data_IF_828249670804
#
_entry.id   IF_828249670804
#
_cell.length_a   1.000
_cell.length_b   1.000
_cell.length_c   1.000
_cell.angle_alpha   90.00
_cell.angle_beta   90.00
_cell.angle_gamma   90.00
#
_symmetry.space_group_name_H-M   'P 1'
#
loop_
_entity.id
_entity.type
_entity.pdbx_description
1 polymer ?
#
# COMPACT_ATOMS: atom_id res chain seq x y z
N UNK A 1 4.08 -46.01 -10.53
CA UNK A 1 2.96 -45.09 -9.97
C UNK A 1 2.44 -44.09 -10.99
N UNK A 2 0.92 -44.49 -11.39
CA UNK A 2 0.79 -44.13 -12.88
C UNK A 2 0.22 -42.96 -13.29
N UNK A 3 0.32 -42.03 -14.21
CA UNK A 3 0.11 -40.60 -14.94
C UNK A 3 -1.55 -40.51 -14.48
N UNK A 4 -2.54 -41.43 -14.25
CA UNK A 4 -4.04 -41.53 -13.93
C UNK A 4 -4.05 -40.99 -12.57
N UNK A 5 -3.32 -41.09 -11.87
CA UNK A 5 -3.60 -40.04 -10.23
C UNK A 5 -3.28 -38.61 -10.15
N UNK A 6 -2.87 -38.08 -11.44
CA UNK A 6 -2.84 -36.69 -11.26
C UNK A 6 -3.65 -35.77 -11.94
N UNK A 7 -4.29 -36.38 -12.98
CA UNK A 7 -5.61 -35.44 -13.64
C UNK A 7 -6.99 -36.04 -12.27
N UNK A 8 -7.48 -36.73 -11.64
CA UNK A 8 -8.11 -37.02 -10.79
C UNK A 8 -7.96 -35.74 -9.14
N UNK A 9 -7.23 -34.99 -9.38
CA UNK A 9 -7.05 -33.73 -8.02
C UNK A 9 -7.40 -32.46 -8.59
N UNK A 10 -7.47 -32.53 -10.28
CA UNK A 10 -7.68 -31.04 -10.71
C UNK A 10 -9.27 -31.12 -10.57
N UNK A 11 -10.65 -32.15 -10.39
CA UNK A 11 -11.71 -32.18 -10.90
C UNK A 11 -13.00 -31.96 -9.54
N UNK A 12 -12.16 -31.17 -8.48
CA UNK A 12 -13.18 -31.45 -7.27
C UNK A 12 -12.58 -30.02 -6.95
N UNK A 13 -12.20 -28.66 -7.12
CA UNK A 13 -12.30 -27.11 -6.87
C UNK A 13 -13.85 -26.43 -7.31
N UNK A 14 -15.06 -27.52 -8.04
CA UNK A 14 -15.79 -26.21 -8.29
C UNK A 14 -17.25 -27.07 -7.02
N UNK A 15 -16.72 -26.37 -6.29
CA UNK A 15 -17.82 -27.23 -5.46
C UNK A 15 -17.85 -26.67 -4.04
N UNK A 16 -18.81 -25.58 -4.21
CA UNK A 16 -19.66 -24.78 -2.80
C UNK A 16 -19.22 -24.24 -1.53
N UNK A 17 -19.64 -23.00 -1.30
CA UNK A 17 -19.47 -22.03 -0.31
C UNK A 17 -19.76 -22.41 1.24
N UNK A 18 -19.49 -21.79 1.90
CA UNK A 18 -19.93 -21.80 3.40
C UNK A 18 -19.98 -22.75 4.40
N UNK A 19 -19.38 -23.23 5.14
CA UNK A 19 -19.63 -23.56 6.69
C UNK A 19 -18.36 -22.90 8.05
N UNK A 20 -19.41 -22.14 8.66
CA UNK A 20 -18.84 -22.00 9.36
C UNK A 20 -18.07 -22.82 10.56
N UNK A 21 -16.64 -22.47 11.32
CA UNK A 21 -16.42 -23.09 12.31
C UNK A 21 -15.49 -22.24 13.32
N UNK A 22 -15.93 -22.47 14.77
CA UNK A 22 -15.46 -21.77 15.59
C UNK A 22 -13.90 -22.23 16.16
N UNK A 23 -12.79 -21.03 16.67
CA UNK A 23 -11.81 -21.34 17.35
C UNK A 23 -10.98 -22.11 17.23
N UNK A 24 -10.35 -22.10 16.18
CA UNK A 24 -9.05 -22.53 15.43
C UNK A 24 -7.90 -21.12 15.00
N UNK A 25 -6.91 -21.20 16.13
CA UNK A 25 -6.13 -20.03 15.84
C UNK A 25 -6.07 -20.39 14.10
N UNK A 26 -5.94 -19.10 13.44
CA UNK A 26 -6.11 -19.72 11.56
C UNK A 26 -4.86 -18.87 11.04
N UNK A 27 -3.76 -20.02 11.33
CA UNK A 27 -2.95 -19.97 10.86
C UNK A 27 -2.94 -20.17 8.98
N UNK A 28 -2.71 -18.72 8.63
CA UNK A 28 -2.75 -19.35 7.06
C UNK A 28 -1.42 -20.34 6.64
N UNK A 29 -2.34 -20.82 5.93
CA UNK A 29 -1.57 -21.48 4.81
C UNK A 29 0.05 -20.96 4.50
N UNK A 30 0.88 -20.76 4.73
CA UNK A 30 2.03 -20.07 3.85
C UNK A 30 2.69 -20.47 2.61
N UNK A 31 1.53 -20.31 1.65
CA UNK A 31 1.47 -21.02 0.19
C UNK A 31 1.62 -19.67 -1.01
N UNK A 32 2.45 -18.29 -0.16
CA UNK A 32 2.94 -17.49 -1.12
C UNK A 32 3.77 -18.19 -2.21
N UNK A 33 3.88 -19.00 -3.01
CA UNK A 33 4.83 -19.38 -3.91
C UNK A 33 5.46 -18.23 -4.38
N UNK A 34 6.83 -18.92 -5.26
CA UNK A 34 7.67 -17.46 -5.64
C UNK A 34 6.84 -16.52 -6.68
N UNK A 35 6.82 -17.41 -7.71
CA UNK A 35 5.70 -16.57 -8.91
C UNK A 35 5.00 -15.78 -8.04
N UNK A 36 3.61 -16.42 -7.54
CA UNK A 36 2.96 -15.47 -6.79
C UNK A 36 3.21 -14.26 -6.20
N UNK A 37 4.06 -14.07 -5.24
CA UNK A 37 4.78 -13.53 -4.72
C UNK A 37 5.48 -12.34 -5.70
N UNK A 38 6.01 -12.69 -6.88
CA UNK A 38 6.76 -12.20 -7.87
C UNK A 38 5.40 -10.94 -8.59
N UNK A 39 4.34 -11.83 -9.08
CA UNK A 39 3.25 -11.20 -9.46
C UNK A 39 2.81 -10.08 -8.50
N UNK A 40 2.73 -10.11 -7.31
CA UNK A 40 1.78 -9.48 -6.04
C UNK A 40 2.78 -7.96 -6.43
N UNK A 41 4.55 -8.58 -5.89
CA UNK A 41 5.53 -7.52 -6.10
C UNK A 41 5.53 -6.42 -7.22
N UNK A 42 5.33 -7.09 -8.72
CA UNK A 42 4.58 -6.11 -9.64
C UNK A 42 3.31 -5.77 -10.06
N UNK A 43 2.44 -5.99 -9.08
CA UNK A 43 1.23 -5.41 -9.11
C UNK A 43 0.73 -3.90 -8.34
N UNK A 44 2.20 -4.16 -6.90
CA UNK A 44 2.08 -3.26 -6.41
C UNK A 44 3.03 -1.91 -6.82
N UNK A 45 3.64 -2.02 -7.26
CA UNK A 45 5.11 -1.43 -7.87
C UNK A 45 4.73 -0.68 -9.15
N UNK A 46 3.87 -1.06 -10.22
CA UNK A 46 3.33 -0.99 -11.25
C UNK A 46 2.17 0.06 -10.87
N UNK A 47 2.43 1.24 -10.91
CA UNK A 47 1.31 1.99 -10.50
C UNK A 47 0.72 3.36 -11.73
N UNK A 48 0.07 4.10 -11.50
CA UNK A 48 -0.93 5.15 -12.78
C UNK A 48 0.26 6.26 -12.27
N UNK A 49 2.08 6.31 -11.29
CA UNK A 49 2.86 7.33 -11.94
C UNK A 49 3.58 7.37 -13.03
N UNK A 50 3.42 6.21 -13.97
CA UNK A 50 4.10 6.37 -15.47
C UNK A 50 3.44 7.21 -16.20
N UNK A 51 2.25 7.29 -16.20
CA UNK A 51 1.51 8.52 -17.05
C UNK A 51 2.41 9.75 -16.78
N UNK A 52 2.74 10.03 -15.50
CA UNK A 52 3.35 11.34 -14.98
C UNK A 52 4.55 11.59 -14.92
N UNK A 53 5.28 11.06 -14.47
CA UNK A 53 6.87 11.05 -14.08
C UNK A 53 7.58 10.57 -15.42
N UNK A 54 7.14 10.38 -16.66
CA UNK A 54 7.68 10.94 -18.13
C UNK A 54 7.68 11.98 -18.01
N UNK A 55 6.76 12.70 -18.05
CA UNK A 55 6.41 14.17 -18.93
C UNK A 55 6.85 15.23 -17.92
N UNK A 56 7.35 14.65 -16.42
CA UNK A 56 7.62 15.53 -15.99
C UNK A 56 9.32 15.45 -15.47
N UNK A 57 10.00 14.51 -15.61
CA UNK A 57 11.54 14.26 -16.58
C UNK A 57 11.61 14.37 -17.33
N UNK A 58 10.90 14.56 -18.51
CA UNK A 58 11.12 15.09 -19.72
C UNK A 58 11.65 17.02 -19.90
N UNK A 59 10.23 17.05 -19.17
CA UNK A 59 10.68 18.87 -18.77
C UNK A 59 11.74 19.60 -17.99
N UNK A 60 12.23 18.73 -17.13
CA UNK A 60 13.51 19.01 -15.91
C UNK A 60 14.59 18.78 -16.93
N UNK A 61 14.43 17.89 -17.62
CA UNK A 61 15.81 17.14 -18.17
C UNK A 61 16.05 17.65 -19.42
N UNK A 62 15.47 18.14 -20.04
CA UNK A 62 15.65 18.72 -21.92
C UNK A 62 15.92 18.32 -22.48
N UNK A 63 16.49 16.71 -22.50
CA UNK A 63 16.79 16.11 -23.67
C UNK A 63 16.24 14.57 -23.13
N UNK A 64 15.90 13.74 -24.23
CA UNK A 64 15.13 12.55 -23.98
C UNK A 64 16.68 11.44 -23.44
N UNK A 65 17.75 11.58 -24.13
CA UNK A 65 18.88 10.93 -23.73
C UNK A 65 19.12 10.73 -22.17
N UNK A 66 19.49 12.05 -21.39
CA UNK A 66 19.36 12.20 -20.22
C UNK A 66 17.81 11.94 -18.81
N UNK A 67 16.77 12.56 -20.29
CA UNK A 67 15.96 11.46 -18.81
C UNK A 67 15.84 10.07 -18.95
N UNK A 68 16.57 9.09 -20.18
CA UNK A 68 16.30 7.60 -19.82
C UNK A 68 17.83 7.11 -18.83
N UNK A 69 18.84 8.09 -18.81
CA UNK A 69 19.44 8.12 -17.83
C UNK A 69 19.12 7.97 -16.02
N UNK A 70 18.71 8.86 -16.01
CA UNK A 70 17.57 9.48 -14.75
C UNK A 70 17.10 7.88 -14.46
N UNK A 71 15.70 7.71 -15.99
CA UNK A 71 15.15 6.94 -15.08
C UNK A 71 15.51 5.28 -15.26
N UNK A 72 16.99 5.16 -15.21
CA UNK A 72 17.74 3.60 -15.33
C UNK A 72 18.15 4.00 -13.88
N UNK A 73 18.90 5.23 -13.74
CA UNK A 73 19.56 5.70 -12.35
C UNK A 73 18.91 5.44 -11.16
N UNK A 74 17.65 5.64 -11.26
CA UNK A 74 16.62 6.03 -10.24
C UNK A 74 16.01 3.89 -9.31
N UNK A 75 15.86 3.21 -11.02
CA UNK A 75 15.82 2.21 -11.40
C UNK A 75 16.72 1.29 -10.11
N UNK A 76 18.13 1.51 -10.13
CA UNK A 76 19.30 0.74 -9.44
C UNK A 76 19.00 1.22 -8.47
N UNK A 77 18.65 2.44 -7.66
CA UNK A 77 18.56 2.79 -6.27
C UNK A 77 17.52 2.29 -5.70
N UNK A 78 16.53 1.94 -6.41
CA UNK A 78 15.18 1.25 -6.06
C UNK A 78 15.62 -0.12 -5.63
N UNK A 79 16.46 -1.08 -6.37
CA UNK A 79 17.12 -1.82 -6.26
C UNK A 79 17.36 -2.43 -5.03
N UNK A 80 18.61 -1.12 -5.26
CA UNK A 80 19.32 -1.56 -4.19
C UNK A 80 18.71 -1.16 -2.21
N UNK A 81 18.05 -0.42 -2.76
CA UNK A 81 16.74 0.09 -1.66
C UNK A 81 15.97 -1.14 -1.01
N UNK A 82 15.60 -1.87 -2.35
CA UNK A 82 14.22 -3.11 -2.25
C UNK A 82 15.33 -4.32 -1.53
N UNK A 83 16.42 -4.71 -1.81
CA UNK A 83 17.47 -5.87 -1.30
C UNK A 83 18.27 -5.08 0.44
N UNK A 84 18.26 -3.66 0.31
CA UNK A 84 18.51 -3.46 1.46
C UNK A 84 17.15 -3.95 3.08
N UNK A 85 16.39 -3.73 2.15
CA UNK A 85 15.00 -3.86 2.84
C UNK A 85 14.41 -5.20 3.06
N UNK A 86 14.89 -6.32 2.01
CA UNK A 86 14.72 -8.14 2.00
C UNK A 86 15.81 -8.12 2.77
N UNK A 87 16.84 -7.65 3.25
CA UNK A 87 17.96 -8.33 4.44
C UNK A 87 17.27 -7.88 5.38
N UNK A 88 16.92 -6.81 5.55
CA UNK A 88 16.33 -6.13 7.60
C UNK A 88 14.79 -6.90 7.51
N UNK A 89 14.78 -7.38 6.63
CA UNK A 89 12.80 -8.13 6.90
C UNK A 89 13.19 -9.63 7.25
N UNK A 90 14.34 -10.08 6.85
CA UNK A 90 15.13 -11.69 7.11
C UNK A 90 15.06 -11.58 8.54
N UNK A 91 16.03 -10.48 8.94
CA UNK A 91 16.62 -10.29 10.47
C UNK A 91 15.53 -10.00 11.38
N UNK A 92 14.36 -9.18 11.10
CA UNK A 92 13.36 -8.55 11.65
C UNK A 92 12.47 -9.28 11.53
N UNK A 93 11.82 -10.53 12.42
CA UNK A 93 11.07 -10.90 12.00
C UNK A 93 10.28 -10.43 12.48
N UNK A 94 9.27 -9.91 13.44
CA UNK A 94 8.68 -9.37 13.95
C UNK A 94 7.19 -8.67 12.81
N UNK A 95 6.36 -9.02 13.35
CA UNK A 95 5.16 -7.93 12.48
C UNK A 95 5.34 -6.34 12.85
N UNK A 96 4.77 -5.38 11.45
CA UNK A 96 5.11 -4.12 11.70
C UNK A 96 5.59 -3.67 10.86
N UNK A 97 6.31 -4.20 10.19
CA UNK A 97 7.52 -3.64 8.88
C UNK A 97 8.14 -2.07 9.40
N UNK A 98 8.14 -1.35 8.55
CA UNK A 98 9.05 -0.10 8.99
C UNK A 98 9.16 0.18 10.33
N UNK A 99 8.06 -0.01 10.93
CA UNK A 99 7.85 0.25 12.66
C UNK A 99 8.56 -0.81 13.10
N UNK A 100 8.45 -1.95 13.26
CA UNK A 100 9.48 -3.11 14.03
C UNK A 100 11.06 -2.82 13.70
N UNK A 101 11.42 -2.70 12.16
CA UNK A 101 12.53 -2.08 12.41
C UNK A 101 12.93 -0.76 12.90
N UNK A 102 12.35 -0.08 12.91
CA UNK A 102 12.77 1.33 13.93
C UNK A 102 12.47 1.15 15.20
N UNK A 103 11.53 0.58 16.11
CA UNK A 103 11.59 -0.23 17.42
C UNK A 103 12.67 -0.35 17.69
N UNK A 104 13.01 -2.07 16.77
CA UNK A 104 14.62 -3.01 17.12
C UNK A 104 15.83 -1.94 17.16
N UNK A 105 16.29 -1.40 15.83
CA UNK A 105 17.23 -0.37 16.01
C UNK A 105 17.35 0.77 17.05
N UNK A 106 16.57 1.68 17.81
CA UNK A 106 16.46 2.01 18.60
C UNK A 106 15.76 1.63 20.14
N UNK A 107 15.41 0.56 20.37
CA UNK A 107 15.05 0.16 21.31
C UNK A 107 16.52 0.25 22.64
N UNK A 108 17.62 -0.20 21.65
CA UNK A 108 18.48 -0.80 22.46
C UNK A 108 19.47 0.80 22.74
N UNK A 109 19.15 1.42 22.46
CA UNK A 109 19.87 3.30 22.69
C UNK A 109 19.63 3.56 24.33
N UNK A 110 18.51 3.62 24.38
CA UNK A 110 18.06 3.99 26.15
C UNK A 110 16.88 3.45 26.48
N UNK A 111 16.84 3.05 27.54
CA UNK A 111 15.65 2.68 28.21
C UNK A 111 14.27 3.47 27.95
N UNK A 112 14.38 4.64 28.18
CA UNK A 112 13.53 5.57 28.17
C UNK A 112 12.85 6.39 26.75
N UNK A 113 14.01 6.48 25.79
CA UNK A 113 13.80 7.41 25.14
C UNK A 113 13.47 6.76 23.46
N UNK A 114 14.38 5.04 23.64
CA UNK A 114 14.32 4.17 22.64
C UNK A 114 13.68 4.23 21.92
N UNK A 115 12.17 4.04 22.33
CA UNK A 115 11.01 3.78 21.72
C UNK A 115 10.04 5.25 20.40
N UNK A 116 11.08 6.59 21.36
CA UNK A 116 10.22 7.88 20.92
C UNK A 116 10.56 8.19 19.40
N UNK A 117 11.99 7.95 18.83
CA UNK A 117 12.39 7.75 17.04
C UNK A 117 11.19 6.84 16.85
N UNK A 118 10.72 5.72 17.00
CA UNK A 118 9.89 5.42 16.27
C UNK A 118 8.60 5.25 16.48
N UNK A 119 8.02 6.00 17.58
CA UNK A 119 7.28 6.74 17.64
C UNK A 119 6.81 7.90 16.54
N UNK A 120 7.59 8.66 16.58
CA UNK A 120 7.49 9.82 15.92
C UNK A 120 7.62 9.54 13.98
N UNK A 121 8.28 8.56 13.65
CA UNK A 121 8.36 8.25 12.42
C UNK A 121 7.10 7.68 11.74
N UNK A 122 6.33 6.84 12.84
CA UNK A 122 5.17 6.37 12.69
C UNK A 122 3.85 7.43 12.31
N UNK A 123 4.18 8.45 13.14
CA UNK A 123 3.29 10.09 13.65
C UNK A 123 3.86 10.08 12.05
N UNK A 124 4.71 10.54 11.75
CA UNK A 124 5.29 11.68 10.57
C UNK A 124 4.45 10.58 9.33
N UNK A 125 4.27 9.65 9.25
CA UNK A 125 4.05 8.41 7.91
C UNK A 125 2.42 8.44 8.29
N UNK A 126 1.46 8.05 9.25
CA UNK A 126 0.50 8.59 9.32
C UNK A 126 -0.36 9.90 8.83
N UNK A 127 0.75 11.13 9.64
CA UNK A 127 -0.02 12.48 9.52
C UNK A 127 0.10 12.74 8.10
N UNK A 128 1.32 12.78 7.95
CA UNK A 128 2.09 13.52 6.52
C UNK A 128 1.86 12.80 5.18
N UNK A 129 2.62 11.64 4.84
CA UNK A 129 3.01 10.46 4.03
C UNK A 129 2.01 10.26 3.69
N UNK A 130 0.88 9.21 4.07
CA UNK A 130 -0.23 8.84 3.60
C UNK A 130 -1.30 9.62 3.12
N UNK A 131 -1.34 10.76 3.92
CA UNK A 131 -2.41 11.80 3.16
C UNK A 131 -1.87 12.61 1.95
N UNK A 132 -0.57 12.93 1.70
CA UNK A 132 0.02 13.34 0.57
C UNK A 132 0.14 12.24 -0.67
N UNK A 133 0.71 11.07 -0.37
CA UNK A 133 0.43 10.16 -1.39
C UNK A 133 -0.74 9.90 -2.26
N UNK A 134 -1.91 9.68 -1.12
CA UNK A 134 -3.37 9.56 -1.80
C UNK A 134 -3.99 11.57 -2.49
N UNK A 135 -3.04 12.33 -1.47
CA UNK A 135 -3.55 13.73 -2.73
C UNK A 135 -2.44 13.66 -3.76
N UNK A 136 -2.08 13.31 -4.27
CA UNK A 136 -1.13 13.24 -5.52
C UNK A 136 -1.92 12.69 -6.47
N UNK A 137 -2.06 11.20 -5.91
CA UNK A 137 -3.03 10.23 -6.71
C UNK A 137 -4.17 10.88 -7.24
N UNK A 138 -4.82 11.89 -6.70
CA UNK A 138 -6.17 12.26 -6.88
C UNK A 138 -5.73 13.32 -7.81
N UNK A 139 -5.14 14.55 -7.69
CA UNK A 139 -4.91 15.41 -8.06
C UNK A 139 -4.51 14.83 -9.80
N UNK A 140 -3.12 14.57 -10.04
CA UNK A 140 -3.37 13.52 -11.03
C UNK A 140 -4.70 12.91 -11.86
N UNK A 141 -5.15 12.28 -11.02
CA UNK A 141 -6.52 11.66 -11.55
C UNK A 141 -7.38 12.88 -12.11
N UNK A 142 -7.63 13.59 -11.46
CA UNK A 142 -8.47 14.99 -11.85
C UNK A 142 -7.69 15.35 -12.97
N UNK A 143 -6.27 15.62 -13.24
CA UNK A 143 -5.59 16.18 -14.26
C UNK A 143 -6.44 15.41 -15.31
N UNK A 144 -6.13 14.33 -15.84
CA UNK A 144 -6.00 13.49 -16.76
C UNK A 144 -7.65 13.22 -17.07
N UNK A 145 -8.90 12.97 -15.92
CA UNK A 145 -10.20 13.05 -16.31
C UNK A 145 -10.64 14.33 -17.06
N UNK A 146 -9.99 15.67 -16.74
CA UNK A 146 -10.99 16.74 -17.02
C UNK A 146 -9.92 17.10 -18.29
N UNK A 147 -8.69 16.68 -18.77
CA UNK A 147 -7.99 17.10 -19.66
C UNK A 147 -9.21 16.66 -21.34
N UNK A 148 -9.85 15.76 -21.69
CA UNK A 148 -10.38 15.35 -22.68
C UNK A 148 -11.83 16.19 -23.00
N UNK A 149 -11.76 16.59 -21.71
CA UNK A 149 -13.46 17.56 -22.31
C UNK A 149 -13.06 19.22 -21.80
N UNK A 150 -11.80 19.40 -21.87
CA UNK A 150 -11.69 20.76 -21.75
C UNK A 150 -10.65 21.26 -22.95
N UNK A 151 -10.45 21.17 -24.18
CA UNK A 151 -9.79 20.89 -25.31
C UNK A 151 -9.57 22.47 -25.50
N UNK A 152 -10.50 23.40 -25.16
CA UNK A 152 -10.68 25.12 -26.13
C UNK A 152 -11.20 25.82 -24.32
N UNK A 153 -11.50 25.74 -23.32
CA UNK A 153 -11.07 26.80 -22.24
C UNK A 153 -9.92 27.16 -21.66
N UNK A 154 -10.24 28.49 -21.35
CA UNK A 154 -9.00 29.49 -21.07
C UNK A 154 -8.19 28.62 -19.82
N UNK A 155 -7.35 28.59 -19.88
CA UNK A 155 -6.23 27.49 -18.75
C UNK A 155 -6.70 28.07 -17.60
N UNK A 156 -7.23 29.00 -17.26
CA UNK A 156 -7.31 29.72 -15.78
C UNK A 156 -8.22 28.89 -15.31
N UNK A 157 -9.86 28.42 -15.68
CA UNK A 157 -10.80 27.82 -15.45
C UNK A 157 -10.14 26.58 -15.14
N UNK A 158 -9.89 25.47 -16.08
CA UNK A 158 -9.14 24.58 -16.49
C UNK A 158 -8.10 24.47 -14.44
N UNK A 159 -7.49 24.81 -14.53
CA UNK A 159 -6.76 25.33 -13.29
C UNK A 159 -7.79 24.87 -11.67
N UNK A 160 -8.83 26.01 -12.01
CA UNK A 160 -9.76 26.11 -11.05
C UNK A 160 -10.82 25.32 -10.85
N UNK A 161 -10.96 24.02 -11.92
CA UNK A 161 -11.77 22.81 -12.00
C UNK A 161 -10.91 21.88 -11.44
N UNK A 162 -10.00 21.77 -11.89
CA UNK A 162 -9.27 20.52 -11.51
C UNK A 162 -8.86 21.11 -9.85
N UNK A 163 -8.12 21.73 -9.44
CA UNK A 163 -8.14 22.36 -7.82
C UNK A 163 -10.02 21.96 -6.78
N UNK A 164 -10.87 22.48 -7.91
CA UNK A 164 -12.31 22.17 -7.24
C UNK A 164 -12.09 20.18 -7.21
N UNK A 165 -12.32 19.65 -7.99
CA UNK A 165 -12.20 18.54 -8.62
C UNK A 165 -11.67 17.81 -7.88
N UNK A 166 -9.94 18.08 -7.26
CA UNK A 166 -8.87 17.57 -6.66
C UNK A 166 -9.25 17.50 -5.07
N UNK A 167 -10.20 19.13 -4.59
CA UNK A 167 -10.43 19.11 -2.82
C UNK A 167 -11.80 18.71 -2.79
N UNK A 168 -12.41 18.19 -3.34
CA UNK A 168 -13.80 17.64 -3.71
C UNK A 168 -13.50 16.31 -3.66
N UNK A 169 -12.88 15.56 -3.93
CA UNK A 169 -12.26 14.17 -3.71
C UNK A 169 -11.34 13.87 -2.54
N UNK A 170 -10.59 14.83 -2.77
CA UNK A 170 -9.50 14.32 -1.51
C UNK A 170 -10.83 14.41 0.14
N UNK A 171 -12.30 15.37 -0.12
CA UNK A 171 -12.78 15.83 1.14
C UNK A 171 -13.81 14.08 1.10
N UNK A 172 -14.23 13.48 0.04
CA UNK A 172 -14.80 12.38 0.44
C UNK A 172 -14.05 11.41 0.78
N UNK A 173 -12.50 11.36 0.15
CA UNK A 173 -11.21 10.01 1.20
C UNK A 173 -10.85 10.11 2.23
N UNK A 174 -11.10 11.75 2.50
CA UNK A 174 -11.01 11.84 4.06
C UNK A 174 -12.42 11.43 4.75
N UNK A 175 -13.17 11.46 4.25
CA UNK A 175 -14.86 11.12 4.77
C UNK A 175 -14.65 9.40 4.86
N UNK A 176 -14.03 8.84 3.74
CA UNK A 176 -13.98 7.44 3.60
C UNK A 176 -13.20 6.73 4.68
N UNK A 177 -11.99 7.51 4.51
CA UNK A 177 -10.77 7.02 5.55
C UNK A 177 -11.15 6.97 7.45
N UNK A 178 -12.12 8.42 6.99
CA UNK A 178 -12.95 8.39 8.84
C UNK A 178 -13.87 7.69 8.78
N UNK A 179 -14.97 7.04 7.92
CA UNK A 179 -15.73 5.59 7.84
C UNK A 179 -15.03 4.54 8.14
N UNK A 180 -14.08 4.01 7.62
CA UNK A 180 -13.30 2.91 7.57
C UNK A 180 -12.53 2.74 8.86
N UNK A 181 -12.02 4.17 9.76
CA UNK A 181 -11.36 3.66 10.59
C UNK A 181 -12.30 3.69 11.79
N UNK A 182 -13.81 4.12 11.92
CA UNK A 182 -14.84 4.21 12.76
C UNK A 182 -15.30 2.49 12.59
N UNK A 183 -15.09 1.92 10.88
CA UNK A 183 -15.63 0.52 11.28
C UNK A 183 -14.64 -0.51 11.41
N UNK A 184 -13.37 -0.45 11.05
CA UNK A 184 -12.53 -1.18 11.61
C UNK A 184 -12.47 -0.86 13.62
N UNK A 185 -12.65 0.25 14.03
CA UNK A 185 -12.82 -0.16 15.53
C UNK A 185 -14.31 -0.42 16.16
N UNK A 186 -15.40 -0.42 15.61
CA UNK A 186 -16.57 -0.56 15.97
C UNK A 186 -16.44 -2.60 15.94
N UNK A 187 -15.45 -3.11 14.67
CA UNK A 187 -15.24 -4.41 14.40
C UNK A 187 -14.18 -4.77 16.02
N UNK A 188 -13.17 -4.15 16.03
CA UNK A 188 -12.87 -4.55 17.35
C UNK A 188 -13.26 -4.37 18.69
N UNK A 189 -14.31 -3.63 19.01
CA UNK A 189 -15.40 -3.24 19.97
C UNK A 189 -16.10 -4.44 20.40
N UNK A 190 -16.70 -4.99 18.78
CA UNK A 190 -17.72 -6.19 18.75
C UNK A 190 -16.72 -7.47 19.42
N UNK A 191 -15.71 -7.48 18.65
CA UNK A 191 -14.69 -8.84 18.84
C UNK A 191 -14.48 -8.61 20.50
N UNK A 192 -14.00 -8.20 21.44
CA UNK A 192 -13.76 -7.66 22.76
C UNK A 192 -15.22 -8.39 23.62
N UNK A 193 -16.23 -7.74 22.88
CA UNK A 193 -17.55 -8.21 23.51
C UNK A 193 -17.59 -9.64 23.31
N UNK A 194 -17.42 -9.96 22.15
CA UNK A 194 -18.32 -11.31 22.01
C UNK A 194 -16.99 -12.63 23.01
N UNK A 195 -15.15 -11.84 22.61
CA UNK A 195 -14.45 -12.38 23.70
C UNK A 195 -15.06 -12.76 25.30
N UNK A 196 -15.05 -11.45 25.99
CA UNK A 196 -15.64 -11.72 27.10
C UNK A 196 -17.20 -12.14 27.29
N UNK A 197 -18.18 -12.38 26.57
CA UNK A 197 -19.15 -13.16 26.70
C UNK A 197 -19.12 -14.69 26.67
N UNK A 198 -17.72 -15.02 25.81
CA UNK A 198 -17.56 -16.19 26.02
C UNK A 198 -16.71 -16.87 27.02
N UNK A 199 -16.13 -16.25 27.82
CA UNK A 199 -15.25 -16.36 29.32
C UNK A 199 -16.48 -16.48 30.21
N UNK A 200 -17.57 -15.87 30.34
CA UNK A 200 -18.41 -15.53 31.63
C UNK A 200 -19.79 -16.56 31.34
N UNK A 201 -19.49 -17.56 30.83
CA UNK A 201 -20.74 -18.68 30.04
C UNK A 201 -19.88 -20.09 30.22
#
# INVERSE_FOLDING_TARGET
>A
MTEKEAELMEKNETGNGMATACGSTVKLKRELGLFSAVNLILGVMIGSGIFVSPSSALEHSGSVALCLIIWTVSGIISLLGALSFAELGTVVGKSGAEYSYFQEAFGGIHKFWGPLPSFICAWIYVVILRPAEVAIIVMTFAEYAIQPFTPNIDPEYKEIAIKLASISALCEMSSDRNKETRDAVKREIKEIQARCKHEWN
#
